data_IF_189178955194
#
_entry.id   IF_189178955194
#
_cell.length_a   1.000
_cell.length_b   1.000
_cell.length_c   1.000
_cell.angle_alpha   90.00
_cell.angle_beta   90.00
_cell.angle_gamma   90.00
#
_symmetry.space_group_name_H-M   'P 1'
#
loop_
_entity.id
_entity.type
_entity.pdbx_description
1 polymer ?
#
# COMPACT_ATOMS: atom_id res chain seq x y z
N UNK A 1 80.02 -0.66 10.55
CA UNK A 1 78.90 -0.74 11.36
C UNK A 1 77.91 0.19 10.30
N UNK A 2 77.02 -0.34 9.88
CA UNK A 2 76.07 0.58 9.56
C UNK A 2 74.38 -0.06 9.70
N UNK A 3 73.95 0.73 10.35
CA UNK A 3 72.77 0.36 11.13
C UNK A 3 71.37 0.79 10.14
N UNK A 4 70.68 -0.03 9.60
CA UNK A 4 69.73 0.10 8.64
C UNK A 4 68.39 0.40 9.58
N UNK A 5 67.77 1.21 9.01
CA UNK A 5 66.33 1.73 10.13
C UNK A 5 65.47 1.47 8.97
N UNK A 6 64.46 0.69 9.64
CA UNK A 6 63.26 0.31 8.65
C UNK A 6 62.31 0.57 9.47
N UNK A 7 61.43 1.96 8.56
CA UNK A 7 59.97 2.73 9.29
C UNK A 7 59.36 1.83 8.50
N UNK A 8 58.36 1.64 9.82
CA UNK A 8 57.33 0.87 9.88
C UNK A 8 56.28 1.98 9.35
N UNK A 9 55.83 1.88 8.47
CA UNK A 9 53.98 2.90 7.68
C UNK A 9 52.60 1.82 8.09
N UNK A 10 52.80 2.42 9.73
CA UNK A 10 51.27 1.42 10.16
C UNK A 10 50.13 1.87 8.86
N UNK A 11 49.88 1.26 7.99
CA UNK A 11 48.20 1.82 7.20
C UNK A 11 47.05 1.50 8.03
N UNK A 12 46.64 2.69 8.53
CA UNK A 12 44.96 2.81 9.40
C UNK A 12 44.06 2.24 7.61
N UNK A 13 43.95 0.76 7.85
CA UNK A 13 42.56 0.53 6.95
C UNK A 13 41.82 0.81 7.75
N UNK A 14 41.06 2.12 7.48
CA UNK A 14 39.78 2.35 7.40
C UNK A 14 38.12 1.13 6.92
N UNK A 15 38.01 0.56 7.81
CA UNK A 15 37.17 -0.81 7.82
C UNK A 15 35.71 -0.11 7.54
N UNK A 16 35.70 0.85 6.60
CA UNK A 16 33.99 0.83 6.16
C UNK A 16 33.57 -0.35 6.46
N UNK A 17 32.48 -0.84 7.38
CA UNK A 17 31.68 -1.49 7.55
C UNK A 17 30.35 -1.36 6.78
N UNK A 18 30.42 -1.57 5.83
CA UNK A 18 29.44 -1.53 5.00
C UNK A 18 27.64 -2.44 5.85
N UNK A 19 27.24 -1.38 6.60
CA UNK A 19 26.01 -2.18 7.43
C UNK A 19 25.19 -2.90 6.19
N UNK A 20 25.16 -4.21 6.79
CA UNK A 20 24.51 -4.64 5.35
C UNK A 20 22.53 -4.40 5.68
N UNK A 21 21.57 -4.14 4.79
CA UNK A 21 20.95 -3.84 4.75
C UNK A 21 19.68 -4.96 5.36
N UNK A 22 20.29 -5.88 5.92
CA UNK A 22 19.52 -7.23 6.32
C UNK A 22 19.38 -7.55 7.76
N UNK A 23 19.66 -6.58 8.84
CA UNK A 23 19.83 -6.56 9.51
C UNK A 23 18.26 -6.37 10.16
N UNK A 24 16.96 -7.43 11.08
CA UNK A 24 16.35 -6.92 11.06
C UNK A 24 15.98 -5.61 12.15
N UNK A 25 15.94 -4.74 12.09
CA UNK A 25 15.76 -3.54 12.78
C UNK A 25 14.72 -4.06 13.49
N UNK A 26 15.69 -3.68 14.81
CA UNK A 26 14.77 -3.87 16.04
C UNK A 26 13.71 -3.01 16.14
N UNK A 27 12.65 -3.58 16.36
CA UNK A 27 11.44 -2.67 15.95
C UNK A 27 10.40 -3.14 15.17
N UNK A 28 10.67 -3.40 14.31
CA UNK A 28 10.24 -3.60 12.80
C UNK A 28 9.28 -5.45 12.74
N UNK A 29 8.44 -5.57 12.29
CA UNK A 29 7.80 -6.97 12.96
C UNK A 29 8.20 -7.09 11.36
N UNK A 30 8.30 -6.71 10.23
CA UNK A 30 8.10 -6.86 8.97
C UNK A 30 9.76 -6.36 8.22
N UNK A 31 10.72 -7.51 7.21
CA UNK A 31 11.38 -6.27 6.45
C UNK A 31 11.25 -6.62 5.13
N UNK A 32 10.89 -5.76 4.10
CA UNK A 32 11.05 -5.93 2.82
C UNK A 32 11.87 -6.25 2.04
N UNK A 33 13.60 -6.51 2.48
CA UNK A 33 14.60 -6.76 1.85
C UNK A 33 14.44 -8.19 1.72
N UNK A 34 14.32 -8.71 3.03
CA UNK A 34 14.36 -10.38 2.87
C UNK A 34 13.08 -10.89 2.92
N UNK A 35 11.95 -10.61 2.88
CA UNK A 35 10.76 -11.26 2.86
C UNK A 35 9.89 -10.75 1.63
N UNK A 36 8.59 -11.59 1.61
CA UNK A 36 7.92 -11.27 0.43
C UNK A 36 6.31 -11.19 1.08
N UNK A 37 6.01 -9.89 0.81
CA UNK A 37 4.60 -9.57 1.18
C UNK A 37 3.39 -10.01 -0.35
N UNK A 38 2.57 -10.68 0.39
CA UNK A 38 1.45 -11.11 -0.34
C UNK A 38 0.20 -11.12 0.19
N UNK A 39 -0.75 -10.52 -0.51
CA UNK A 39 -1.72 -9.99 0.11
C UNK A 39 -2.75 -9.68 -1.04
N UNK A 40 -3.57 -8.76 -0.16
CA UNK A 40 -4.74 -7.92 -0.39
C UNK A 40 -5.25 -6.37 0.02
N UNK A 41 -5.67 -5.68 -0.90
CA UNK A 41 -6.18 -4.46 -0.15
C UNK A 41 -7.77 -4.81 0.50
N UNK A 42 -8.07 -4.07 1.53
CA UNK A 42 -9.27 -3.96 2.26
C UNK A 42 -10.14 -2.51 1.95
N UNK A 43 -10.01 -2.58 0.34
CA UNK A 43 -11.16 -1.55 -0.44
C UNK A 43 -12.32 -1.43 -0.27
N UNK A 44 -12.83 -0.09 -0.53
CA UNK A 44 -14.70 0.19 -0.18
C UNK A 44 -14.61 -0.07 1.37
N UNK A 45 -13.91 0.12 1.92
CA UNK A 45 -13.69 -0.14 3.76
C UNK A 45 -13.77 0.74 5.01
N UNK A 46 -12.55 1.23 5.08
CA UNK A 46 -12.40 2.92 5.70
C UNK A 46 -12.48 3.94 4.96
N UNK A 47 -12.52 3.78 3.72
CA UNK A 47 -13.01 4.56 2.70
C UNK A 47 -14.31 4.06 1.80
N UNK A 48 -14.84 4.84 1.03
CA UNK A 48 -15.96 4.28 0.27
C UNK A 48 -16.00 4.17 -1.11
N UNK A 49 -16.42 3.24 -1.90
CA UNK A 49 -15.84 3.29 -3.83
C UNK A 49 -17.47 3.12 -3.96
N UNK A 50 -17.82 3.58 -5.15
CA UNK A 50 -19.39 3.26 -5.31
C UNK A 50 -19.03 2.18 -6.04
N UNK A 51 -17.74 2.06 -6.87
CA UNK A 51 -18.09 1.36 -7.87
C UNK A 51 -17.56 -0.28 -7.56
N UNK A 52 -17.03 -0.57 -6.18
CA UNK A 52 -17.05 -1.77 -5.78
C UNK A 52 -18.23 -2.37 -4.97
N UNK A 53 -18.99 -1.66 -4.17
CA UNK A 53 -20.38 -1.75 -3.78
C UNK A 53 -21.10 -0.37 -4.24
N UNK A 54 -22.40 -0.20 -5.02
CA UNK A 54 -23.01 0.64 -5.65
C UNK A 54 -24.33 0.28 -4.41
N UNK A 55 -25.03 -1.05 -3.91
CA UNK A 55 -25.85 -0.77 -3.18
C UNK A 55 -25.58 0.19 -1.55
N UNK A 56 -24.69 0.53 -1.01
CA UNK A 56 -24.66 1.50 0.37
C UNK A 56 -25.05 2.92 -0.65
N UNK A 57 -24.55 3.32 -1.75
CA UNK A 57 -24.78 4.23 -2.06
C UNK A 57 -26.30 4.48 -2.35
N UNK A 58 -26.57 3.53 -3.12
CA UNK A 58 -27.80 3.31 -3.33
C UNK A 58 -29.18 3.84 -2.90
N UNK A 59 -29.10 3.10 -1.58
CA UNK A 59 -30.19 2.77 -0.33
C UNK A 59 -29.61 4.43 0.46
N UNK A 60 -28.85 4.76 0.65
CA UNK A 60 -28.62 6.15 1.60
C UNK A 60 -27.67 7.60 1.21
N UNK A 61 -27.25 7.46 -0.44
CA UNK A 61 -27.25 8.67 -0.76
C UNK A 61 -26.70 8.58 -2.54
N UNK A 62 -28.03 8.31 -3.14
CA UNK A 62 -28.19 7.65 -4.83
C UNK A 62 -26.96 8.87 -5.54
N UNK A 63 -26.85 9.66 -5.61
CA UNK A 63 -26.21 11.01 -6.44
C UNK A 63 -24.81 11.40 -5.66
N UNK A 64 -24.25 10.48 -4.57
CA UNK A 64 -22.92 10.85 -3.99
C UNK A 64 -22.28 9.68 -4.78
N UNK A 65 -21.17 10.05 -5.26
CA UNK A 65 -19.85 9.79 -6.05
C UNK A 65 -18.91 9.39 -4.89
N UNK A 66 -18.75 9.53 -3.99
CA UNK A 66 -17.70 9.87 -3.07
C UNK A 66 -17.60 10.00 -1.55
N UNK A 67 -17.15 9.48 -0.71
CA UNK A 67 -17.68 9.50 0.79
C UNK A 67 -17.79 10.86 1.22
N UNK A 68 -17.36 11.70 0.73
CA UNK A 68 -17.51 13.52 1.12
C UNK A 68 -18.98 13.63 0.43
N UNK A 69 -19.68 13.44 -0.54
CA UNK A 69 -20.77 13.46 -0.96
C UNK A 69 -21.87 12.30 -0.46
N UNK A 70 -21.57 11.05 -0.36
CA UNK A 70 -21.69 10.43 0.82
C UNK A 70 -22.12 10.65 2.22
N UNK A 71 -21.30 11.10 3.20
CA UNK A 71 -21.32 11.65 3.94
C UNK A 71 -21.98 12.93 4.31
N UNK A 72 -22.32 13.95 3.01
CA UNK A 72 -23.08 15.30 3.27
C UNK A 72 -24.50 14.77 3.04
N UNK A 73 -24.98 13.99 2.39
CA UNK A 73 -25.86 13.24 1.98
C UNK A 73 -26.99 12.62 2.72
N UNK A 74 -26.13 11.93 3.87
CA UNK A 74 -26.49 11.31 4.64
C UNK A 74 -26.75 11.75 5.96
N UNK A 75 -28.21 11.15 6.56
CA UNK A 75 -28.67 11.81 7.58
C UNK A 75 -28.05 11.52 9.41
N UNK A 76 -27.48 10.16 9.10
CA UNK A 76 -27.07 9.03 10.03
C UNK A 76 -25.61 8.37 9.60
N UNK A 77 -24.52 9.13 8.79
CA UNK A 77 -23.36 8.37 8.30
C UNK A 77 -22.41 7.58 9.03
N UNK A 78 -22.68 8.32 10.37
CA UNK A 78 -21.74 7.78 11.68
C UNK A 78 -22.18 6.34 11.71
N UNK A 79 -23.44 5.83 11.98
CA UNK A 79 -24.14 4.90 12.39
C UNK A 79 -24.02 4.20 10.92
N UNK A 80 -24.92 4.23 9.88
CA UNK A 80 -23.87 3.42 8.47
C UNK A 80 -23.00 3.10 8.14
N UNK A 81 -21.55 3.95 8.51
CA UNK A 81 -20.68 3.80 8.17
C UNK A 81 -19.91 2.82 8.94
N UNK A 82 -20.44 2.77 10.31
CA UNK A 82 -20.20 1.76 11.40
C UNK A 82 -20.62 0.50 10.95
N UNK A 83 -22.11 0.22 10.85
CA UNK A 83 -22.50 -0.96 10.30
C UNK A 83 -21.64 -1.22 9.08
N UNK A 84 -21.31 -0.39 7.77
CA UNK A 84 -20.51 -0.96 6.73
C UNK A 84 -19.44 -1.86 7.53
N UNK A 85 -18.14 -0.92 8.33
CA UNK A 85 -17.21 -1.47 9.08
C UNK A 85 -17.20 -2.48 9.11
N UNK A 86 -18.34 -3.20 10.17
CA UNK A 86 -18.35 -4.36 10.85
C UNK A 86 -18.90 -5.46 10.21
N UNK A 87 -19.41 -5.08 8.97
CA UNK A 87 -19.74 -6.61 7.92
C UNK A 87 -18.68 -6.52 6.50
N UNK A 88 -18.07 -5.32 6.49
CA UNK A 88 -17.63 -5.46 5.11
C UNK A 88 -16.68 -6.29 5.04
N UNK A 89 -15.49 -5.87 6.43
CA UNK A 89 -14.30 -7.05 6.66
C UNK A 89 -14.45 -7.79 7.67
N UNK A 90 -14.38 -8.73 7.49
CA UNK A 90 -14.88 -9.70 8.77
C UNK A 90 -13.99 -11.10 9.21
N UNK A 91 -13.73 -11.07 10.39
CA UNK A 91 -12.73 -12.63 10.53
C UNK A 91 -12.84 -13.76 10.02
N UNK A 92 -14.07 -13.81 9.13
CA UNK A 92 -14.46 -15.24 7.84
C UNK A 92 -13.25 -14.70 6.66
N UNK A 93 -12.73 -13.72 6.41
CA UNK A 93 -12.22 -13.12 4.92
C UNK A 93 -10.60 -13.58 5.73
N UNK A 94 -9.82 -13.28 7.03
CA UNK A 94 -8.79 -13.63 7.78
C UNK A 94 -8.81 -15.04 7.66
N UNK A 95 -9.93 -16.12 7.41
CA UNK A 95 -9.41 -17.30 7.30
C UNK A 95 -9.36 -17.73 6.44
N UNK A 96 -9.87 -16.99 5.67
CA UNK A 96 -9.88 -17.65 4.07
C UNK A 96 -8.74 -17.10 3.46
N UNK A 97 -8.10 -16.11 3.64
CA UNK A 97 -6.20 -15.25 3.49
C UNK A 97 -5.62 -16.45 3.86
N UNK A 98 -5.39 -16.63 5.29
CA UNK A 98 -4.59 -17.73 5.70
C UNK A 98 -4.40 -19.11 4.95
N UNK A 99 -5.85 -19.57 4.52
CA UNK A 99 -6.08 -20.98 3.76
C UNK A 99 -5.03 -20.89 2.52
N UNK A 100 -5.13 -19.93 2.41
CA UNK A 100 -4.14 -19.11 0.44
C UNK A 100 -2.84 -18.95 0.72
N UNK A 101 -2.66 -18.93 2.16
CA UNK A 101 -0.97 -18.44 2.54
C UNK A 101 -0.80 -17.23 2.20
N UNK A 102 -1.64 -15.96 2.20
CA UNK A 102 -1.52 -14.55 2.02
C UNK A 102 -0.85 -14.47 3.69
N UNK A 103 -0.13 -13.53 3.62
CA UNK A 103 0.77 -13.23 4.54
C UNK A 103 0.15 -11.47 5.08
N UNK A 104 -0.36 -10.46 4.18
CA UNK A 104 -0.22 -9.26 4.36
C UNK A 104 -1.84 -8.92 3.83
N UNK A 105 -2.19 -7.50 4.56
CA UNK A 105 -3.36 -6.68 4.34
C UNK A 105 -2.79 -5.47 4.00
N UNK A 106 -3.37 -4.91 3.14
CA UNK A 106 -3.00 -3.05 3.16
C UNK A 106 -4.26 -2.73 3.11
N UNK A 107 -4.59 -1.78 4.18
CA UNK A 107 -5.64 -0.67 4.65
C UNK A 107 -5.82 0.72 4.30
N UNK A 108 -6.55 0.90 3.13
CA UNK A 108 -6.75 2.47 2.86
C UNK A 108 -7.26 3.30 4.38
N UNK A 109 -7.27 4.26 4.51
CA UNK A 109 -7.44 4.85 5.75
C UNK A 109 -7.55 6.24 4.80
N UNK A 110 -8.44 7.07 5.48
CA UNK A 110 -8.48 8.52 5.10
C UNK A 110 -8.34 9.39 6.47
N UNK A 111 -7.52 10.56 5.85
CA UNK A 111 -6.75 11.38 6.91
C UNK A 111 -7.74 11.94 7.97
N UNK A 112 -9.27 11.76 7.94
CA UNK A 112 -10.17 11.69 9.15
C UNK A 112 -10.78 10.69 10.21
N UNK A 113 -9.84 10.11 10.37
CA UNK A 113 -9.57 8.84 10.87
C UNK A 113 -8.46 9.10 12.00
N UNK A 114 -7.60 10.14 11.84
CA UNK A 114 -6.61 10.42 12.46
C UNK A 114 -6.75 12.04 13.30
N UNK A 115 -7.07 12.79 12.41
CA UNK A 115 -7.11 14.15 12.64
C UNK A 115 -8.23 14.97 12.15
N UNK A 116 -8.91 15.61 13.19
CA UNK A 116 -10.27 16.31 13.37
C UNK A 116 -10.34 17.04 11.62
N UNK A 117 -11.26 16.95 10.98
CA UNK A 117 -11.81 17.05 9.61
C UNK A 117 -11.83 18.59 10.09
N UNK A 118 -11.82 19.85 8.80
CA UNK A 118 -11.93 21.12 8.99
C UNK A 118 -13.66 21.09 9.25
N UNK A 119 -13.91 22.58 9.15
CA UNK A 119 -14.89 23.16 9.12
C UNK A 119 -15.69 22.67 7.95
N UNK A 120 -16.64 22.45 7.31
CA UNK A 120 -16.97 22.08 5.96
C UNK A 120 -16.82 20.39 5.26
N UNK A 121 -15.81 19.69 6.30
CA UNK A 121 -15.12 18.61 6.02
C UNK A 121 -16.75 17.57 6.35
N UNK A 122 -17.44 16.66 5.58
CA UNK A 122 -18.30 15.98 6.45
C UNK A 122 -18.29 14.98 6.58
N UNK A 123 -16.80 14.13 6.79
CA UNK A 123 -16.55 12.83 7.25
C UNK A 123 -16.83 12.17 8.71
N UNK A 124 -17.19 11.37 8.76
CA UNK A 124 -17.22 10.65 9.90
C UNK A 124 -15.95 10.58 10.63
N UNK A 125 -15.52 11.23 11.91
CA UNK A 125 -14.14 10.68 12.07
C UNK A 125 -13.80 10.19 13.58
N UNK A 126 -14.67 9.25 13.67
CA UNK A 126 -15.05 8.38 14.89
C UNK A 126 -15.05 6.94 14.68
N UNK A 127 -14.63 6.02 15.52
CA UNK A 127 -14.84 4.46 15.13
C UNK A 127 -13.29 3.38 13.93
N UNK A 128 -12.75 4.41 13.38
CA UNK A 128 -11.82 4.16 12.38
C UNK A 128 -10.90 3.50 13.18
N UNK A 129 -10.28 4.04 14.25
CA UNK A 129 -9.07 3.67 15.02
C UNK A 129 -9.64 1.92 15.43
N UNK A 130 -10.33 2.23 16.14
CA UNK A 130 -11.52 0.72 16.70
C UNK A 130 -11.40 -0.31 15.31
N UNK A 131 -11.90 0.11 14.28
CA UNK A 131 -11.71 -0.84 13.56
C UNK A 131 -10.55 -1.80 13.12
N UNK A 132 -9.12 -0.62 12.46
CA UNK A 132 -8.27 -0.99 12.46
C UNK A 132 -7.74 -1.88 13.66
N UNK A 133 -8.00 -1.83 15.31
CA UNK A 133 -7.50 -2.58 16.12
C UNK A 133 -8.02 -4.07 15.63
N UNK A 134 -9.50 -3.82 15.08
CA UNK A 134 -9.78 -5.55 15.30
C UNK A 134 -9.16 -6.41 13.90
N UNK A 135 -8.98 -5.50 13.51
CA UNK A 135 -7.72 -6.02 11.84
C UNK A 135 -6.62 -6.30 12.56
N UNK A 136 -6.13 -5.74 13.10
CA UNK A 136 -5.08 -6.13 13.89
C UNK A 136 -4.77 -7.07 14.64
N UNK A 137 -6.03 -7.53 15.53
CA UNK A 137 -6.17 -8.62 15.92
C UNK A 137 -6.39 -10.18 15.32
N UNK A 138 -6.73 -10.19 14.07
CA UNK A 138 -7.12 -10.81 13.09
C UNK A 138 -5.16 -10.97 12.39
N UNK A 139 -5.14 -10.03 12.28
CA UNK A 139 -3.82 -9.98 11.49
C UNK A 139 -2.62 -10.46 12.49
N UNK A 140 -2.38 -10.76 14.09
CA UNK A 140 -1.99 -11.25 15.02
C UNK A 140 -2.60 -12.99 15.01
N UNK A 141 -3.64 -12.97 14.95
CA UNK A 141 -4.29 -14.37 14.94
C UNK A 141 -3.83 -15.68 13.99
N UNK A 142 -4.17 -15.02 13.10
CA UNK A 142 -4.14 -15.56 11.69
C UNK A 142 -2.29 -15.30 10.84
N UNK A 143 -1.61 -14.82 11.53
CA UNK A 143 0.10 -14.59 11.65
C UNK A 143 0.02 -13.82 10.46
N UNK A 144 -0.73 -12.50 9.51
CA UNK A 144 -0.76 -11.60 8.62
C UNK A 144 -0.37 -9.92 9.41
N UNK A 145 0.24 -9.55 8.88
CA UNK A 145 0.65 -8.07 9.02
C UNK A 145 -0.02 -6.93 8.26
N UNK A 146 -0.29 -5.80 8.60
CA UNK A 146 -0.64 -5.36 8.03
C UNK A 146 -0.11 -3.74 7.67
N UNK A 147 0.02 -3.16 6.38
CA UNK A 147 0.18 -1.89 5.87
C UNK A 147 -0.99 -0.95 6.62
N UNK A 148 -0.69 0.21 6.73
CA UNK A 148 -1.31 0.95 7.17
C UNK A 148 -1.63 2.68 5.92
N UNK A 149 -2.39 2.34 5.32
CA UNK A 149 -1.89 3.36 4.03
C UNK A 149 -2.40 4.64 3.88
N UNK A 150 -2.30 5.73 3.92
CA UNK A 150 -2.67 7.12 4.04
C UNK A 150 -3.34 7.44 2.83
N UNK A 151 -4.70 6.56 2.48
CA UNK A 151 -5.20 6.42 1.20
C UNK A 151 -6.50 7.78 0.49
N UNK A 152 -6.43 8.83 1.30
CA UNK A 152 -7.12 10.16 1.40
C UNK A 152 -6.34 11.01 1.89
N UNK A 153 -5.80 12.16 1.34
CA UNK A 153 -4.82 13.35 2.42
C UNK A 153 -5.90 14.87 2.69
N UNK A 154 -5.56 15.58 3.27
CA UNK A 154 -6.52 17.00 3.05
C UNK A 154 -6.46 17.49 1.75
N UNK A 155 -7.64 17.77 1.75
CA UNK A 155 -7.44 18.84 0.24
C UNK A 155 -7.27 17.45 -1.34
N UNK A 156 -7.38 16.31 -0.86
CA UNK A 156 -7.39 15.52 -1.90
C UNK A 156 -6.01 15.08 -3.17
N UNK A 157 -5.32 14.19 -3.20
CA UNK A 157 -3.86 14.19 -3.73
C UNK A 157 -3.69 14.11 -5.06
N UNK A 158 -5.62 13.84 -5.41
CA UNK A 158 -5.21 12.94 -7.18
C UNK A 158 -6.86 13.28 -7.99
N UNK A 159 -7.79 14.00 -6.77
CA UNK A 159 -8.98 14.59 -7.19
C UNK A 159 -9.88 13.13 -7.68
N UNK A 160 -10.23 12.16 -6.91
CA UNK A 160 -10.62 11.03 -7.16
C UNK A 160 -11.16 10.32 -6.44
N UNK A 161 -12.24 9.34 -6.35
CA UNK A 161 -13.36 9.05 -5.54
C UNK A 161 -12.69 8.30 -4.26
N UNK A 162 -11.43 7.49 -4.60
CA UNK A 162 -10.92 6.81 -3.73
C UNK A 162 -9.90 7.82 -2.56
N UNK A 163 -9.52 9.25 -2.91
CA UNK A 163 -8.63 9.96 -2.30
C UNK A 163 -10.23 10.35 -0.96
N UNK A 164 -11.04 10.45 -1.00
CA UNK A 164 -12.55 10.33 -0.31
C UNK A 164 -13.43 11.83 -1.21
N UNK A 165 -12.67 12.39 -2.04
CA UNK A 165 -13.42 13.23 -2.30
C UNK A 165 -13.01 13.77 -4.03
N UNK A 166 -14.04 13.34 -4.83
CA UNK A 166 -13.53 14.14 -6.11
C UNK A 166 -13.48 16.13 -6.59
N UNK A 167 -12.22 15.97 -7.28
CA UNK A 167 -12.54 17.62 -7.37
C UNK A 167 -11.10 17.92 -7.88
N UNK A 168 -10.89 19.43 -7.60
CA UNK A 168 -9.41 19.83 -7.75
C UNK A 168 -9.09 19.14 -6.36
N UNK A 169 -7.39 18.84 -7.01
CA UNK A 169 -6.38 18.81 -6.02
C UNK A 169 -5.93 19.78 -5.89
N UNK A 170 -5.97 19.77 -4.12
CA UNK A 170 -5.80 21.07 -3.19
C UNK A 170 -4.91 20.36 -2.14
N UNK A 171 -4.04 19.16 -2.49
CA UNK A 171 -3.15 18.74 -1.58
C UNK A 171 -2.12 19.60 -1.49
N UNK A 172 -1.57 20.09 -2.40
CA UNK A 172 0.09 20.72 -2.23
C UNK A 172 -0.04 22.27 -1.99
N UNK A 173 -1.21 23.19 -1.58
CA UNK A 173 -1.06 23.92 -0.34
C UNK A 173 -0.39 23.71 0.74
N UNK A 174 0.23 24.75 1.26
CA UNK A 174 1.10 24.85 2.14
C UNK A 174 0.02 24.59 3.77
N UNK A 175 -1.00 24.49 3.70
CA UNK A 175 -1.51 24.18 4.41
C UNK A 175 -1.99 22.62 4.64
N UNK A 176 -2.45 22.19 3.14
CA UNK A 176 -2.93 20.69 3.65
C UNK A 176 -1.53 20.22 3.92
N UNK A 177 -0.33 20.43 3.24
CA UNK A 177 1.12 19.86 3.54
C UNK A 177 0.96 19.72 4.80
N UNK A 178 0.72 20.98 5.84
CA UNK A 178 0.87 20.64 7.07
C UNK A 178 0.14 19.67 7.75
N UNK A 179 -1.74 19.68 6.86
CA UNK A 179 -2.49 18.96 7.59
C UNK A 179 -2.18 17.45 7.40
N UNK A 180 -1.93 16.91 6.24
CA UNK A 180 -0.79 15.58 5.68
C UNK A 180 0.40 15.27 6.50
N UNK A 181 0.95 16.17 6.94
CA UNK A 181 2.28 15.86 7.95
C UNK A 181 1.61 15.61 9.71
N UNK A 182 0.72 16.32 9.83
CA UNK A 182 -0.26 16.13 11.84
C UNK A 182 -0.98 15.21 11.61
N UNK A 183 -1.64 14.16 10.26
CA UNK A 183 -2.06 12.72 10.10
C UNK A 183 -0.91 11.68 10.19
N UNK A 184 0.55 12.12 9.76
CA UNK A 184 1.56 10.88 9.51
C UNK A 184 1.64 11.03 10.91
N UNK A 185 2.64 12.13 11.51
CA UNK A 185 2.19 11.97 13.44
C UNK A 185 1.40 11.60 14.15
N UNK A 186 -0.08 12.16 13.74
CA UNK A 186 -1.12 11.44 14.44
C UNK A 186 -1.64 9.69 14.66
N UNK A 187 -1.04 9.25 13.31
CA UNK A 187 -0.62 8.17 12.90
C UNK A 187 0.04 7.32 13.62
N UNK A 188 1.45 7.64 13.74
CA UNK A 188 2.74 7.09 14.47
C UNK A 188 2.44 7.34 16.05
N UNK A 189 1.51 8.40 16.42
CA UNK A 189 1.44 8.66 17.58
C UNK A 189 0.47 7.23 18.12
N UNK A 190 -0.50 7.41 17.53
CA UNK A 190 -1.87 6.08 17.76
C UNK A 190 -0.98 4.92 17.63
N UNK A 191 0.08 4.90 16.83
CA UNK A 191 0.54 3.18 16.80
C UNK A 191 1.41 3.04 17.34
N UNK A 192 1.94 3.50 18.32
CA UNK A 192 3.41 3.54 19.43
C UNK A 192 2.30 3.37 20.69
N UNK A 193 1.37 4.21 20.50
CA UNK A 193 -0.03 3.87 22.02
C UNK A 193 -0.34 2.12 21.53
N UNK A 194 -0.57 1.33 21.10
CA UNK A 194 -1.14 0.50 20.91
C UNK A 194 -0.13 -0.45 21.66
N UNK A 195 -1.25 -1.81 22.12
CA UNK A 195 -0.33 -2.73 22.95
C UNK A 195 0.62 -3.36 21.47
N UNK A 196 1.92 -4.20 22.55
CA UNK A 196 2.54 -5.10 21.84
C UNK A 196 2.01 -5.89 20.64
N UNK A 197 0.90 -6.49 20.89
CA UNK A 197 0.52 -7.68 20.26
C UNK A 197 0.19 -6.98 18.81
N UNK A 198 -1.00 -6.13 18.87
CA UNK A 198 -1.41 -5.25 17.95
C UNK A 198 -0.12 -4.65 16.96
N UNK A 199 0.83 -3.89 17.80
CA UNK A 199 1.44 -3.27 17.14
C UNK A 199 2.46 -4.53 16.39
N UNK A 200 3.45 -5.19 16.44
CA UNK A 200 3.50 -6.20 15.97
C UNK A 200 3.39 -6.89 15.04
N UNK A 201 2.02 -6.51 14.42
CA UNK A 201 1.22 -6.94 12.84
C UNK A 201 1.26 -5.56 11.73
N UNK A 202 2.02 -4.22 12.75
CA UNK A 202 2.21 -3.48 11.21
C UNK A 202 3.70 -3.79 11.02
N UNK A 203 3.51 -3.74 9.45
CA UNK A 203 4.47 -3.96 8.33
C UNK A 203 5.16 -2.64 7.76
N UNK A 204 4.10 -1.53 7.82
CA UNK A 204 4.72 -0.19 7.12
C UNK A 204 3.73 0.34 7.49
N UNK A 205 3.58 2.20 7.14
CA UNK A 205 3.03 3.19 7.35
C UNK A 205 3.24 3.67 5.52
N UNK A 206 2.06 3.59 5.02
CA UNK A 206 1.90 4.76 3.69
C UNK A 206 1.87 5.88 4.03
N UNK A 207 2.85 6.56 3.17
CA UNK A 207 2.58 8.08 3.43
C UNK A 207 1.54 8.73 2.39
N UNK A 208 1.49 8.34 1.53
CA UNK A 208 0.47 9.17 0.46
C UNK A 208 0.15 7.73 -0.39
N UNK A 209 -1.24 7.46 -0.62
CA UNK A 209 -1.60 6.44 -1.75
C UNK A 209 -1.70 7.70 -3.16
N UNK A 210 -1.30 7.08 -4.38
CA UNK A 210 -1.53 7.77 -5.61
C UNK A 210 -1.77 9.19 -5.86
N UNK A 211 -0.48 9.90 -5.36
CA UNK A 211 -0.58 11.57 -5.55
C UNK A 211 -0.67 12.01 -7.04
N UNK A 212 -1.30 12.39 -7.07
CA UNK A 212 -1.07 13.08 -9.34
C UNK A 212 -0.49 14.37 -8.87
N UNK A 213 0.74 14.47 -10.06
CA UNK A 213 1.59 15.80 -9.68
C UNK A 213 2.35 16.50 -11.19
N UNK A 214 1.90 17.72 -11.20
CA UNK A 214 2.59 18.53 -12.13
C UNK A 214 3.84 18.43 -12.25
N UNK A 215 5.24 18.98 -12.95
CA UNK A 215 6.25 18.84 -12.41
C UNK A 215 7.09 19.73 -11.35
N UNK A 216 6.00 20.90 -10.85
CA UNK A 216 6.52 21.80 -9.70
C UNK A 216 5.95 20.79 -8.12
N UNK A 217 4.79 20.41 -8.38
CA UNK A 217 3.71 19.37 -7.19
C UNK A 217 4.58 18.07 -7.15
N UNK A 218 5.43 17.55 -8.08
CA UNK A 218 6.38 16.68 -7.47
C UNK A 218 7.54 17.10 -6.85
N UNK A 219 8.27 18.14 -7.00
CA UNK A 219 9.34 18.82 -5.90
C UNK A 219 8.44 19.05 -4.46
N UNK A 220 7.23 19.54 -3.85
CA UNK A 220 6.56 19.65 -3.17
C UNK A 220 6.16 18.40 -2.35
N UNK A 221 5.97 17.06 -3.37
CA UNK A 221 5.06 15.63 -2.96
C UNK A 221 6.87 15.14 -2.22
N UNK A 222 8.36 14.80 -2.56
CA UNK A 222 9.29 14.93 -2.11
C UNK A 222 9.67 15.12 -1.11
N UNK A 223 9.73 16.84 -0.51
CA UNK A 223 9.33 17.23 0.28
C UNK A 223 8.49 16.71 1.19
N UNK A 224 7.65 16.59 1.07
CA UNK A 224 6.49 15.92 1.81
C UNK A 224 7.06 14.64 2.62
N UNK A 225 7.33 14.01 1.27
CA UNK A 225 7.87 12.52 1.63
C UNK A 225 8.94 12.68 2.74
N UNK A 226 10.05 13.03 2.18
CA UNK A 226 11.03 13.77 2.95
C UNK A 226 10.50 13.74 4.92
N UNK A 227 9.72 14.87 5.14
CA UNK A 227 9.37 14.87 6.02
C UNK A 227 8.81 13.49 6.69
N UNK A 228 8.03 13.32 6.24
CA UNK A 228 7.00 11.80 6.15
C UNK A 228 7.76 11.01 7.27
N UNK A 229 8.90 10.64 6.61
CA UNK A 229 9.96 9.49 6.07
C UNK A 229 10.39 9.78 7.74
N UNK A 230 10.75 11.71 8.09
CA UNK A 230 11.37 11.58 9.43
C UNK A 230 10.52 11.51 10.55
N UNK A 231 8.97 11.61 10.45
CA UNK A 231 8.52 11.48 11.43
C UNK A 231 8.14 9.73 11.47
N UNK A 232 7.64 9.14 10.49
CA UNK A 232 7.72 7.68 10.99
C UNK A 232 8.85 6.94 11.07
N UNK A 233 10.41 7.60 10.85
CA UNK A 233 11.43 6.86 11.07
C UNK A 233 11.90 7.32 12.64
N UNK A 234 11.35 8.07 13.16
CA UNK A 234 11.38 8.72 14.56
C UNK A 234 10.42 7.42 15.81
N UNK A 235 9.90 6.99 14.74
CA UNK A 235 9.43 5.94 16.05
C UNK A 235 10.32 5.16 16.80
N UNK A 236 9.60 4.79 17.92
CA UNK A 236 10.70 3.45 19.20
C UNK A 236 10.56 2.71 18.08
N UNK A 237 9.02 1.84 17.50
CA UNK A 237 8.78 0.98 16.35
C UNK A 237 9.81 0.81 15.31
N UNK A 238 9.97 1.64 14.79
CA UNK A 238 10.90 1.86 13.85
C UNK A 238 10.27 1.21 12.00
N UNK A 239 8.89 1.01 12.12
CA UNK A 239 8.59 0.77 10.98
C UNK A 239 9.14 1.38 9.47
N UNK A 240 8.80 0.74 8.66
CA UNK A 240 9.15 1.06 7.24
C UNK A 240 8.13 2.16 6.50
N UNK A 241 8.69 2.86 5.98
CA UNK A 241 7.85 3.98 5.46
C UNK A 241 7.89 3.57 3.99
N UNK A 242 6.02 3.32 3.63
CA UNK A 242 5.96 3.14 2.30
C UNK A 242 6.19 4.23 1.55
N UNK A 243 5.77 4.40 0.06
CA UNK A 243 5.52 6.18 -0.27
C UNK A 243 5.25 5.32 -2.30
N UNK A 244 4.16 5.69 -2.23
CA UNK A 244 3.34 6.06 -3.57
C UNK A 244 4.42 6.68 -4.52
N UNK A 245 4.77 5.65 -6.13
CA UNK A 245 5.72 6.68 -7.26
C UNK A 245 5.11 7.71 -7.80
N UNK A 246 4.10 8.01 -7.45
CA UNK A 246 2.74 9.08 -8.00
C UNK A 246 3.02 9.03 -9.55
N UNK A 247 2.96 7.55 -10.51
CA UNK A 247 3.10 7.32 -11.15
C UNK A 247 4.20 8.07 -12.66
N UNK A 248 5.16 8.20 -11.76
CA UNK A 248 6.30 8.95 -12.35
C UNK A 248 7.36 7.95 -12.63
N UNK A 249 7.40 6.71 -12.41
CA UNK A 249 7.79 5.29 -12.22
C UNK A 249 9.41 5.65 -11.53
N UNK A 250 9.68 4.58 -11.14
CA UNK A 250 11.30 4.33 -10.27
C UNK A 250 12.29 5.19 -10.42
N UNK A 251 12.54 5.59 -12.17
CA UNK A 251 13.38 6.48 -12.09
C UNK A 251 13.72 7.75 -11.69
N UNK A 252 11.90 8.43 -11.44
CA UNK A 252 11.78 9.92 -11.01
C UNK A 252 12.58 9.62 -9.26
N UNK A 253 12.53 8.47 -8.81
CA UNK A 253 12.84 8.39 -7.44
C UNK A 253 14.20 7.71 -7.23
N UNK A 254 15.09 7.47 -8.26
CA UNK A 254 16.34 7.50 -8.12
C UNK A 254 17.27 8.44 -7.04
N UNK A 255 18.16 8.01 -6.37
CA UNK A 255 18.57 8.54 -5.00
C UNK A 255 17.29 9.25 -3.95
N UNK A 256 16.64 9.38 -4.11
CA UNK A 256 15.68 10.02 -3.27
C UNK A 256 15.81 9.76 -1.74
N UNK A 257 16.14 8.55 -1.20
CA UNK A 257 16.55 8.33 0.09
C UNK A 257 17.23 7.36 -0.02
N UNK A 258 18.50 7.53 0.53
CA UNK A 258 19.76 6.56 0.58
C UNK A 258 19.42 5.14 0.96
N UNK A 259 19.96 4.12 0.04
CA UNK A 259 19.74 2.72 0.08
C UNK A 259 19.68 2.14 1.12
N UNK A 260 20.23 2.27 2.36
CA UNK A 260 19.99 2.13 4.11
C UNK A 260 18.29 2.66 4.51
N UNK A 261 18.12 3.22 3.83
CA UNK A 261 16.66 3.96 4.14
C UNK A 261 15.64 2.83 4.94
N UNK A 262 14.73 3.09 6.15
CA UNK A 262 13.88 1.79 5.93
C UNK A 262 12.92 2.58 5.34
N UNK A 263 12.66 2.28 3.98
CA UNK A 263 11.68 2.54 3.20
C UNK A 263 11.30 1.15 1.86
N UNK A 264 10.56 1.11 1.59
CA UNK A 264 9.79 0.27 0.30
C UNK A 264 8.96 1.38 -0.60
N UNK A 265 9.36 1.38 -1.69
CA UNK A 265 8.53 2.05 -2.95
C UNK A 265 7.44 1.38 -3.04
N UNK A 266 6.44 2.14 -3.62
CA UNK A 266 4.92 1.45 -4.00
C UNK A 266 4.80 1.90 -5.23
N UNK A 267 4.20 0.90 -6.07
CA UNK A 267 3.80 0.88 -7.68
C UNK A 267 2.53 0.11 -8.04
N UNK A 268 1.53 0.89 -8.77
CA UNK A 268 0.41 0.19 -8.81
C UNK A 268 0.37 -0.50 -10.30
N UNK A 269 0.60 -1.51 -11.02
CA UNK A 269 0.62 -1.58 -12.12
C UNK A 269 -0.58 -2.10 -12.57
N UNK A 270 -1.74 -1.12 -13.26
CA UNK A 270 -3.22 -1.56 -13.49
C UNK A 270 -3.01 -2.22 -15.52
N UNK A 271 -3.11 -3.00 -16.06
CA UNK A 271 -3.30 -3.58 -17.03
C UNK A 271 -4.60 -3.09 -17.68
N UNK A 272 -5.90 -2.80 -16.57
CA UNK A 272 -7.07 -2.52 -17.34
C UNK A 272 -7.12 -1.61 -18.20
N UNK A 273 -6.40 -0.62 -18.57
CA UNK A 273 -6.47 0.40 -18.79
C UNK A 273 -5.89 1.06 -20.25
N UNK A 274 -5.77 1.84 -21.10
CA UNK A 274 -4.81 1.77 -22.54
C UNK A 274 -3.12 2.31 -21.84
N UNK A 275 -2.03 2.09 -22.57
CA UNK A 275 -2.05 1.67 -23.76
C UNK A 275 -2.10 0.09 -24.28
N UNK A 276 -2.86 -0.71 -22.79
CA UNK A 276 -2.69 -2.37 -23.62
C UNK A 276 -3.57 -3.07 -24.40
N UNK A 277 -3.71 -3.20 -25.36
CA UNK A 277 -4.55 -3.20 -26.38
C UNK A 277 -4.74 -5.34 -26.18
N UNK A 278 -4.21 -6.17 -26.31
CA UNK A 278 -4.01 -7.55 -26.13
C UNK A 278 -3.53 -7.98 -25.32
N UNK A 279 -3.24 -9.51 -25.15
CA UNK A 279 -2.32 -10.62 -24.19
C UNK A 279 -1.16 -10.53 -24.55
N UNK A 280 -0.61 -10.44 -25.49
CA UNK A 280 0.64 -10.30 -25.88
C UNK A 280 1.49 -9.27 -25.58
N UNK A 281 0.72 -7.80 -25.21
CA UNK A 281 1.25 -6.46 -24.80
C UNK A 281 1.35 -6.63 -23.62
N UNK A 282 0.26 -6.59 -22.75
CA UNK A 282 -0.22 -6.88 -21.33
C UNK A 282 1.30 -7.76 -20.72
N UNK A 283 1.28 -9.17 -21.43
CA UNK A 283 2.51 -9.95 -20.76
C UNK A 283 4.05 -9.68 -20.98
N UNK A 284 4.43 -8.71 -21.94
CA UNK A 284 5.60 -8.17 -22.67
C UNK A 284 5.64 -6.61 -21.48
N UNK A 285 4.52 -5.82 -21.37
CA UNK A 285 4.35 -4.60 -19.97
C UNK A 285 4.32 -5.55 -18.77
N UNK A 286 4.37 -6.37 -18.55
CA UNK A 286 4.72 -7.41 -17.23
C UNK A 286 6.09 -7.07 -17.03
N UNK A 287 6.30 -8.04 -18.18
CA UNK A 287 7.86 -8.95 -18.11
C UNK A 287 8.86 -7.54 -17.85
N UNK A 288 9.00 -6.49 -18.38
CA UNK A 288 9.58 -5.27 -18.56
C UNK A 288 9.94 -4.44 -17.16
N UNK A 289 8.73 -4.40 -16.45
CA UNK A 289 8.82 -4.30 -15.14
C UNK A 289 10.16 -4.75 -14.13
N UNK A 290 10.31 -5.89 -14.02
CA UNK A 290 11.31 -6.51 -14.31
C UNK A 290 12.69 -5.76 -14.19
N UNK A 291 13.61 -5.49 -15.00
CA UNK A 291 14.66 -4.93 -15.09
C UNK A 291 14.83 -3.80 -14.19
N UNK A 292 13.50 -2.64 -14.29
CA UNK A 292 13.78 -1.35 -13.50
C UNK A 292 13.85 -1.65 -12.27
N UNK A 293 12.78 -2.58 -11.86
CA UNK A 293 12.71 -3.09 -10.16
C UNK A 293 13.97 -3.55 -9.39
N UNK A 294 14.58 -5.14 -10.45
CA UNK A 294 15.85 -5.35 -9.67
C UNK A 294 16.84 -4.72 -9.73
N UNK A 295 16.96 -3.20 -10.55
CA UNK A 295 17.94 -2.22 -10.11
C UNK A 295 17.26 -1.01 -9.29
N UNK A 296 16.25 -1.16 -8.90
CA UNK A 296 16.04 -0.03 -8.02
C UNK A 296 17.07 -0.33 -6.51
N UNK A 297 17.29 1.13 -6.08
CA UNK A 297 18.22 0.83 -4.63
C UNK A 297 17.27 0.38 -3.22
N UNK A 298 16.24 0.44 -3.56
CA UNK A 298 15.06 -0.02 -2.46
C UNK A 298 14.20 -0.85 -2.06
N UNK A 299 13.41 -1.89 -1.62
CA UNK A 299 12.33 -2.69 -1.94
C UNK A 299 11.35 -2.26 -2.61
N UNK A 300 10.88 -2.86 -3.75
CA UNK A 300 9.91 -2.54 -4.34
C UNK A 300 8.56 -3.11 -4.42
N UNK A 301 7.43 -2.66 -3.81
CA UNK A 301 6.36 -3.16 -3.61
C UNK A 301 5.25 -2.60 -4.86
N UNK A 302 4.45 -4.01 -5.06
CA UNK A 302 3.18 -3.78 -5.64
C UNK A 302 2.10 -3.59 -4.89
N UNK A 303 1.83 -2.41 -4.62
CA UNK A 303 1.06 -2.52 -3.36
C UNK A 303 -0.72 -2.51 -4.13
N UNK A 304 -0.75 -2.23 -5.50
CA UNK A 304 -2.11 -2.07 -6.01
C UNK A 304 -2.01 -3.06 -7.43
N UNK A 305 -2.71 -4.12 -7.81
CA UNK A 305 -3.09 -4.45 -8.72
C UNK A 305 -4.02 -5.71 -9.24
N UNK A 306 -4.15 -6.25 -10.08
CA UNK A 306 -5.83 -6.95 -10.50
C UNK A 306 -5.26 -7.73 -11.71
N UNK A 307 -6.32 -8.32 -12.14
CA UNK A 307 -6.11 -9.57 -12.82
C UNK A 307 -6.75 -8.81 -14.11
N UNK A 308 -7.74 -7.58 -14.14
CA UNK A 308 -8.06 -7.28 -15.13
C UNK A 308 -7.56 -6.75 -15.72
N UNK A 309 -7.86 -7.02 -17.42
CA UNK A 309 -6.37 -6.68 -18.69
C UNK A 309 -7.51 -6.12 -20.02
N UNK A 310 -8.55 -6.37 -19.94
CA UNK A 310 -9.87 -6.08 -20.61
C UNK A 310 -9.34 -6.93 -22.32
N UNK A 311 -8.54 -7.90 -21.90
CA UNK A 311 -7.85 -8.64 -23.06
C UNK A 311 -8.88 -10.02 -23.38
N UNK A 312 -8.80 -10.46 -21.95
CA UNK A 312 -9.70 -12.22 -21.42
C UNK A 312 -9.96 -12.32 -20.34
N UNK A 313 -10.84 -13.00 -20.03
CA UNK A 313 -11.62 -13.47 -18.58
C UNK A 313 -11.53 -15.12 -18.36
N UNK A 314 -11.20 -15.98 -19.28
CA UNK A 314 -11.12 -17.26 -18.92
C UNK A 314 -9.97 -17.68 -18.04
N UNK A 315 -10.08 -18.80 -17.49
CA UNK A 315 -9.34 -19.38 -16.43
C UNK A 315 -8.33 -19.85 -17.15
N UNK A 316 -7.57 -19.93 -18.20
CA UNK A 316 -6.39 -20.17 -18.64
C UNK A 316 -5.70 -18.79 -18.70
N UNK A 317 -6.61 -17.66 -18.84
CA UNK A 317 -5.89 -16.15 -19.20
C UNK A 317 -5.70 -15.77 -17.90
N UNK A 318 -6.55 -15.59 -16.78
CA UNK A 318 -6.59 -15.57 -15.28
C UNK A 318 -4.98 -16.24 -14.74
N UNK A 319 -4.97 -17.26 -15.21
CA UNK A 319 -3.89 -18.24 -14.45
C UNK A 319 -2.60 -17.77 -15.21
N UNK A 320 -2.54 -17.30 -15.95
CA UNK A 320 -1.29 -17.03 -16.93
C UNK A 320 -1.00 -15.65 -16.54
N UNK A 321 -2.05 -14.57 -16.49
CA UNK A 321 -1.81 -13.59 -15.71
C UNK A 321 -1.26 -13.13 -14.09
N UNK A 322 -1.58 -14.04 -13.36
CA UNK A 322 -1.47 -14.61 -12.01
C UNK A 322 -0.25 -14.61 -11.87
N UNK A 323 0.37 -16.09 -12.10
CA UNK A 323 1.76 -16.69 -12.36
C UNK A 323 2.45 -15.53 -12.62
N UNK A 324 1.79 -15.03 -14.11
CA UNK A 324 3.46 -14.34 -14.41
C UNK A 324 3.46 -12.75 -14.01
N UNK A 325 2.69 -11.63 -13.13
CA UNK A 325 2.51 -10.99 -12.27
C UNK A 325 3.40 -11.61 -10.88
N UNK A 326 2.63 -12.43 -10.45
CA UNK A 326 3.32 -12.84 -9.31
C UNK A 326 5.15 -13.34 -9.12
N UNK A 327 5.38 -13.92 -10.55
CA UNK A 327 6.79 -14.41 -10.66
C UNK A 327 7.85 -13.38 -10.70
N UNK A 328 7.25 -12.20 -11.59
CA UNK A 328 7.87 -10.75 -11.71
C UNK A 328 7.86 -10.06 -10.26
N UNK A 329 6.81 -10.08 -9.55
CA UNK A 329 7.03 -9.08 -8.08
C UNK A 329 7.91 -10.12 -7.08
N UNK A 330 7.81 -11.47 -7.02
CA UNK A 330 8.59 -12.11 -6.28
C UNK A 330 9.97 -11.97 -6.97
N UNK A 331 10.26 -12.00 -7.72
CA UNK A 331 11.84 -12.44 -8.35
C UNK A 331 12.59 -11.08 -8.50
N UNK A 332 11.80 -9.59 -8.56
CA UNK A 332 12.42 -8.86 -8.65
C UNK A 332 11.54 -7.70 -7.45
N UNK A 333 10.47 -7.87 -6.93
CA UNK A 333 10.22 -6.43 -6.28
C UNK A 333 9.88 -7.35 -4.60
N UNK A 334 9.39 -7.03 -3.73
CA UNK A 334 8.87 -6.91 -2.38
C UNK A 334 7.85 -7.83 -2.04
N UNK A 335 6.64 -8.10 -3.48
CA UNK A 335 5.68 -8.85 -3.11
C UNK A 335 4.75 -7.98 -3.60
N UNK A 336 3.30 -8.32 -3.45
CA UNK A 336 2.15 -7.23 -3.94
C UNK A 336 0.98 -7.54 -2.90
N UNK A 337 -0.22 -6.64 -3.29
CA UNK A 337 -1.30 -6.79 -2.61
C UNK A 337 -2.31 -6.01 -3.70
N UNK A 338 -3.16 -7.50 -3.96
CA UNK A 338 -4.46 -7.85 -5.02
C UNK A 338 -5.08 -6.58 -4.39
N UNK A 339 -5.60 -5.80 -5.72
CA UNK A 339 -6.72 -4.82 -5.52
C UNK A 339 -8.04 -5.49 -6.48
N UNK A 340 -9.16 -6.30 -5.38
CA UNK A 340 -9.29 -5.74 -3.59
C UNK A 340 -9.82 -7.14 -3.00
N UNK A 341 -10.07 -7.37 -1.41
CA UNK A 341 -10.57 -8.30 -1.24
C UNK A 341 -11.71 -8.97 -1.73
N UNK A 342 -12.56 -8.30 -1.86
CA UNK A 342 -14.22 -8.48 -2.80
C UNK A 342 -14.75 -7.10 -3.15
N UNK A 343 -15.75 -7.46 -4.25
CA UNK A 343 -16.66 -6.70 -4.32
C UNK A 343 -17.70 -7.25 -4.94
N UNK A 344 -19.07 -6.22 -4.82
CA UNK A 344 -20.64 -6.73 -5.26
C UNK A 344 -21.04 -6.19 -6.90
N UNK A 345 -20.21 -6.03 -7.33
CA UNK A 345 -20.18 -5.82 -8.69
C UNK A 345 -20.32 -7.34 -9.81
N UNK A 346 -19.97 -8.19 -9.11
CA UNK A 346 -19.63 -9.49 -9.69
C UNK A 346 -18.79 -9.60 -10.44
N UNK A 347 -17.31 -8.49 -10.42
CA UNK A 347 -16.23 -8.63 -10.99
C UNK A 347 -14.95 -9.88 -10.57
N UNK A 348 -14.92 -10.70 -10.82
CA UNK A 348 -13.79 -11.81 -10.56
C UNK A 348 -12.30 -11.15 -10.50
N UNK A 349 -12.55 -10.43 -11.94
CA UNK A 349 -10.66 -9.76 -12.15
C UNK A 349 -10.33 -8.85 -10.98
N UNK A 350 -11.49 -7.97 -10.16
CA UNK A 350 -11.14 -7.40 -9.03
C UNK A 350 -11.86 -7.68 -7.59
N UNK A 351 -11.71 -9.26 -7.58
CA UNK A 351 -11.99 -10.10 -5.87
C UNK A 351 -11.04 -10.77 -6.19
N UNK A 352 -10.04 -10.74 -5.03
CA UNK A 352 -9.44 -12.11 -4.45
C UNK A 352 -10.57 -13.35 -4.32
N UNK A 353 -11.19 -12.96 -3.18
CA UNK A 353 -12.42 -13.92 -2.81
C UNK A 353 -12.62 -15.30 -4.21
N UNK A 354 -13.20 -13.98 -4.95
CA UNK A 354 -14.13 -14.97 -6.62
C UNK A 354 -12.80 -15.49 -7.00
N UNK A 355 -11.36 -14.89 -7.14
CA UNK A 355 -10.24 -15.92 -7.29
C UNK A 355 -9.91 -16.96 -6.42
N UNK A 356 -10.25 -16.88 -5.29
CA UNK A 356 -10.02 -18.02 -4.59
C UNK A 356 -11.64 -18.99 -4.84
N UNK A 357 -12.48 -18.90 -5.18
CA UNK A 357 -13.38 -19.67 -5.10
C UNK A 357 -13.20 -20.15 -6.75
N UNK A 358 -13.01 -19.40 -7.19
CA UNK A 358 -12.88 -20.27 -8.67
C UNK A 358 -10.83 -21.10 -8.54
N UNK A 359 -10.40 -21.14 -7.57
CA UNK A 359 -9.36 -22.04 -7.59
C UNK A 359 -7.97 -21.16 -8.47
N UNK A 360 -8.32 -20.07 -9.30
CA UNK A 360 -7.18 -18.99 -9.66
C UNK A 360 -6.02 -18.72 -8.44
N UNK A 361 -6.67 -18.46 -7.30
CA UNK A 361 -5.79 -18.49 -6.22
C UNK A 361 -6.30 -19.21 -5.47
N UNK A 362 -5.18 -20.30 -5.15
CA UNK A 362 -4.71 -21.34 -4.09
C UNK A 362 -3.68 -21.43 -2.82
N UNK A 363 -3.31 -22.06 -2.39
CA UNK A 363 -2.05 -22.33 -1.75
C UNK A 363 -0.82 -22.19 -2.15
N UNK A 364 -0.49 -22.57 -3.63
CA UNK A 364 0.47 -22.32 -4.05
C UNK A 364 0.87 -21.59 -4.98
N UNK A 365 -0.29 -20.30 -4.93
CA UNK A 365 -0.20 -19.13 -6.05
C UNK A 365 1.02 -18.54 -6.16
N UNK A 366 1.90 -18.11 -4.45
CA UNK A 366 2.83 -17.52 -4.36
C UNK A 366 4.01 -18.14 -4.38
N UNK A 367 4.48 -19.57 -4.60
CA UNK A 367 5.79 -20.46 -4.37
C UNK A 367 5.41 -21.07 -5.84
N UNK A 368 4.73 -21.35 -6.69
CA UNK A 368 4.76 -21.82 -8.04
C UNK A 368 3.84 -21.11 -9.23
N UNK A 369 4.85 -20.76 -10.02
CA UNK A 369 4.46 -20.15 -11.17
C UNK A 369 4.64 -20.87 -12.29
N UNK A 370 4.06 -21.79 -12.66
CA UNK A 370 4.01 -22.73 -13.82
C UNK A 370 3.64 -21.94 -15.63
N UNK A 371 2.64 -21.16 -15.38
CA UNK A 371 1.80 -20.96 -16.54
C UNK A 371 2.74 -19.26 -16.90
N UNK A 372 3.18 -19.03 -15.89
CA UNK A 372 4.09 -17.96 -16.07
C UNK A 372 5.03 -17.49 -17.46
N UNK A 373 5.12 -16.31 -17.83
CA UNK A 373 5.59 -16.15 -18.99
C UNK A 373 6.41 -14.32 -18.72
N UNK A 374 7.45 -14.99 -17.93
CA UNK A 374 9.07 -14.22 -18.14
C UNK A 374 9.82 -15.26 -17.73
#
# INVERSE_FOLDING_TARGET
>A
MVVWFYLLLSAFAILYSSASSTEKRNGTAYNYWSQKAWGVNLGNWLILERWMDPSLFEKHAPHAQDEWNFCNQTTNATKILKEHWDNWVTEDDFKKLAKVKVNHVRIPIGYWAFIKPDSGEPYVSSGQKEQIERILGYCHKYGLYAILDLHGLPGSQNGEAHSGHIGPIHFYSSYNIKRGLKTVEAMVDWMNGLNSTLKNTVASIESANEPRTTKAQLTILKNYYQKAYKIIHASPFKVPMMFHDSFQGLDAWKNFLPSTANAVIDLHPYYAYPPQKNRNSIIKSICKTKSSVSKFHLPVMFGEWSLASGAASDTWWLKRMMDTQVSVYKGSGAGGTLWSLKNNINSTVWSFEKLVDQGIINSNTFSSHKYARC
#
